data_IF_121746090097
#
_entry.id   IF_121746090097
#
_cell.length_a   1.000
_cell.length_b   1.000
_cell.length_c   1.000
_cell.angle_alpha   90.00
_cell.angle_beta   90.00
_cell.angle_gamma   90.00
#
_symmetry.space_group_name_H-M   'P 1'
#
loop_
_entity.id
_entity.type
_entity.pdbx_description
1 polymer ?
#
# COMPACT_ATOMS: atom_id res chain seq x y z
N UNK A 1 27.43 -2.90 22.62
CA UNK A 1 26.98 -3.93 23.61
C UNK A 1 26.98 -5.86 23.07
N UNK A 2 28.13 -6.14 23.52
CA UNK A 2 28.74 -7.94 23.74
C UNK A 2 27.28 -8.47 23.93
N UNK A 3 26.52 -8.77 22.85
CA UNK A 3 25.51 -9.80 23.39
C UNK A 3 25.86 -11.01 23.42
N UNK A 4 25.36 -11.57 24.23
CA UNK A 4 26.17 -13.58 24.11
C UNK A 4 25.46 -13.50 22.99
N UNK A 5 26.63 -14.39 21.93
CA UNK A 5 26.19 -15.10 20.51
C UNK A 5 24.86 -15.81 20.62
N UNK A 6 24.15 -15.87 19.78
CA UNK A 6 23.09 -16.69 19.97
C UNK A 6 23.10 -17.88 19.24
N UNK A 7 22.41 -19.04 20.66
CA UNK A 7 22.71 -20.70 20.06
C UNK A 7 21.95 -21.21 19.11
N UNK A 8 22.66 -22.13 18.43
CA UNK A 8 21.53 -22.92 17.67
C UNK A 8 20.41 -22.93 17.69
N UNK A 9 19.71 -23.47 18.81
CA UNK A 9 18.53 -23.65 19.59
C UNK A 9 18.05 -22.73 19.13
N UNK A 10 18.13 -21.17 20.00
CA UNK A 10 17.87 -20.55 19.40
C UNK A 10 17.33 -20.03 18.52
N UNK A 11 18.51 -19.57 17.79
CA UNK A 11 18.13 -19.15 16.48
C UNK A 11 16.96 -20.04 15.62
N UNK A 12 17.05 -21.65 15.60
CA UNK A 12 16.22 -22.72 15.22
C UNK A 12 14.85 -22.54 15.55
N UNK A 13 14.50 -21.82 16.59
CA UNK A 13 13.03 -21.65 17.24
C UNK A 13 12.86 -19.93 16.86
N UNK A 14 13.28 -19.10 16.76
CA UNK A 14 13.20 -18.02 15.82
C UNK A 14 12.80 -18.33 14.28
N UNK A 15 13.64 -18.65 13.70
CA UNK A 15 13.03 -19.01 12.39
C UNK A 15 12.03 -20.15 12.36
N UNK A 16 11.48 -20.40 12.96
CA UNK A 16 10.31 -21.52 12.53
C UNK A 16 9.60 -20.47 13.12
N UNK A 17 9.42 -19.49 14.30
CA UNK A 17 8.74 -18.75 14.29
C UNK A 17 8.37 -17.64 13.31
N UNK A 18 9.44 -17.77 12.43
CA UNK A 18 9.19 -16.25 10.98
C UNK A 18 8.57 -17.50 10.26
N UNK A 19 8.56 -18.80 9.98
CA UNK A 19 8.00 -19.35 9.20
C UNK A 19 6.46 -19.42 9.64
N UNK A 20 6.31 -19.35 11.06
CA UNK A 20 4.82 -19.62 11.23
C UNK A 20 4.45 -18.22 11.33
N UNK A 21 4.84 -17.32 11.48
CA UNK A 21 4.41 -15.76 10.97
C UNK A 21 4.36 -15.03 9.73
N UNK A 22 5.06 -15.96 8.53
CA UNK A 22 4.97 -15.59 7.31
C UNK A 22 3.83 -16.53 6.95
N UNK A 23 3.43 -17.91 7.82
CA UNK A 23 1.66 -18.37 6.93
C UNK A 23 0.48 -17.54 7.89
N UNK A 24 0.66 -17.20 9.01
CA UNK A 24 0.06 -16.32 9.44
C UNK A 24 -0.68 -15.16 8.39
N UNK A 25 0.44 -14.27 8.20
CA UNK A 25 -0.07 -13.18 7.01
C UNK A 25 -0.62 -13.47 5.97
N UNK A 26 0.01 -15.01 5.24
CA UNK A 26 -1.00 -15.48 4.07
C UNK A 26 -2.58 -15.54 4.51
N UNK A 27 -2.88 -16.64 5.69
CA UNK A 27 -4.12 -16.69 6.35
C UNK A 27 -4.73 -15.01 6.57
N UNK A 28 -3.91 -13.96 6.96
CA UNK A 28 -4.81 -12.55 7.31
C UNK A 28 -5.00 -12.33 5.93
N UNK A 29 -4.21 -12.39 4.94
CA UNK A 29 -4.55 -11.93 3.56
C UNK A 29 -5.58 -12.55 2.90
N UNK A 30 -5.97 -13.75 2.89
CA UNK A 30 -6.86 -14.65 2.99
C UNK A 30 -8.40 -13.74 3.61
N UNK A 31 -8.10 -13.92 4.54
CA UNK A 31 -9.43 -13.83 5.70
C UNK A 31 -9.88 -11.63 4.69
N UNK A 32 -9.03 -11.15 4.70
CA UNK A 32 -9.07 -9.76 4.14
C UNK A 32 -9.95 -10.16 2.71
N UNK A 33 -9.58 -10.99 1.74
CA UNK A 33 -9.77 -10.66 0.49
C UNK A 33 -11.37 -11.60 0.47
N UNK A 34 -11.41 -12.29 1.47
CA UNK A 34 -12.75 -12.68 1.35
C UNK A 34 -13.66 -12.13 2.28
N UNK A 35 -13.45 -11.42 3.24
CA UNK A 35 -14.61 -10.69 4.05
C UNK A 35 -14.80 -11.80 5.21
N UNK A 36 -13.66 -12.23 5.29
CA UNK A 36 -14.00 -13.43 6.79
C UNK A 36 -13.88 -12.33 7.91
N UNK A 37 -12.18 -11.81 7.80
CA UNK A 37 -12.12 -10.93 9.29
C UNK A 37 -13.39 -9.44 9.39
N UNK A 38 -14.00 -9.00 8.05
CA UNK A 38 -15.49 -8.28 7.95
C UNK A 38 -16.52 -8.75 9.31
N UNK A 39 -16.60 -10.17 8.61
CA UNK A 39 -18.10 -10.98 8.66
C UNK A 39 -17.89 -11.38 10.03
N UNK A 40 -16.68 -11.89 10.82
CA UNK A 40 -16.74 -12.13 12.11
C UNK A 40 -16.48 -11.16 12.94
N UNK A 41 -16.14 -9.98 12.77
CA UNK A 41 -16.37 -8.75 13.43
C UNK A 41 -17.73 -7.98 13.85
N UNK A 42 -18.34 -8.56 13.02
CA UNK A 42 -20.11 -8.58 13.31
C UNK A 42 -21.00 -9.88 14.08
N UNK A 43 -20.18 -10.82 13.83
CA UNK A 43 -20.76 -11.89 14.53
C UNK A 43 -20.67 -12.00 15.94
N UNK A 44 -21.72 -12.36 16.79
CA UNK A 44 -21.17 -12.66 18.68
C UNK A 44 -20.63 -14.43 18.25
N UNK A 45 -19.81 -14.81 19.18
CA UNK A 45 -18.82 -16.25 18.99
C UNK A 45 -19.75 -17.56 18.43
N UNK A 46 -19.16 -17.96 17.07
CA UNK A 46 -20.20 -19.02 16.04
C UNK A 46 -19.49 -20.06 15.66
N UNK A 47 -20.18 -21.08 15.52
CA UNK A 47 -19.35 -21.97 14.80
C UNK A 47 -18.72 -21.90 13.34
N UNK A 48 -18.03 -23.05 12.97
CA UNK A 48 -17.84 -22.34 11.21
C UNK A 48 -18.36 -22.72 10.84
N UNK A 49 -19.96 -23.45 10.92
CA UNK A 49 -20.98 -23.51 10.17
C UNK A 49 -21.68 -21.96 9.66
N UNK A 50 -21.99 -21.77 10.79
CA UNK A 50 -22.58 -20.04 11.28
C UNK A 50 -21.71 -18.89 10.48
N UNK A 51 -20.32 -19.14 10.35
CA UNK A 51 -19.62 -18.28 9.76
C UNK A 51 -19.41 -18.40 8.76
N UNK A 52 -19.60 -19.85 7.91
CA UNK A 52 -19.36 -19.80 6.35
C UNK A 52 -20.99 -19.75 5.76
N UNK A 53 -21.66 -19.71 6.26
CA UNK A 53 -23.06 -19.16 5.86
C UNK A 53 -23.17 -17.68 5.86
N UNK A 54 -22.88 -17.04 6.85
CA UNK A 54 -22.61 -15.73 7.21
C UNK A 54 -22.05 -14.64 5.91
N UNK A 55 -20.77 -15.51 5.93
CA UNK A 55 -19.71 -15.05 4.76
C UNK A 55 -20.14 -15.65 3.07
N UNK A 56 -21.05 -16.04 3.02
CA UNK A 56 -21.18 -16.89 2.13
C UNK A 56 -20.36 -17.74 1.42
N UNK A 57 -19.50 -18.46 1.82
CA UNK A 57 -18.31 -19.43 1.78
C UNK A 57 -18.43 -20.95 1.78
N UNK A 58 -17.61 -21.84 1.82
CA UNK A 58 -17.39 -22.84 1.90
C UNK A 58 -16.68 -23.34 3.20
N UNK A 59 -17.47 -24.27 3.99
CA UNK A 59 -17.41 -24.37 5.34
C UNK A 59 -16.11 -25.03 5.83
N UNK A 60 -15.74 -26.31 4.78
CA UNK A 60 -14.59 -26.72 4.54
C UNK A 60 -13.01 -25.93 4.81
N UNK A 61 -13.43 -25.29 3.94
CA UNK A 61 -11.95 -23.93 3.77
C UNK A 61 -12.42 -22.88 5.34
N UNK A 62 -12.74 -22.52 5.30
CA UNK A 62 -13.54 -21.04 6.82
C UNK A 62 -12.53 -22.14 7.57
N UNK A 63 -13.43 -23.51 7.82
CA UNK A 63 -12.79 -24.44 8.92
C UNK A 63 -11.33 -24.54 9.30
N UNK A 64 -10.71 -24.46 8.12
CA UNK A 64 -9.18 -24.71 7.92
C UNK A 64 -8.36 -23.37 8.40
N UNK A 65 -9.59 -22.66 7.26
CA UNK A 65 -9.04 -21.23 7.95
C UNK A 65 -8.75 -20.62 9.35
N UNK A 66 -10.00 -20.86 10.28
CA UNK A 66 -10.46 -20.47 11.26
C UNK A 66 -8.76 -21.64 12.49
N UNK A 67 -9.10 -22.40 11.87
CA UNK A 67 -7.73 -23.31 12.93
C UNK A 67 -6.43 -22.78 12.78
N UNK A 68 -5.73 -22.03 11.14
CA UNK A 68 -4.85 -21.13 11.30
C UNK A 68 -4.81 -20.18 11.84
N UNK A 69 -5.99 -19.84 12.00
CA UNK A 69 -6.38 -18.09 12.87
C UNK A 69 -6.43 -18.16 14.25
N UNK A 70 -6.75 -19.36 14.88
CA UNK A 70 -6.77 -19.38 16.13
C UNK A 70 -5.32 -19.75 16.60
N UNK A 71 -4.76 -21.06 15.63
CA UNK A 71 -3.03 -21.18 16.53
C UNK A 71 -2.16 -20.40 16.01
N UNK A 72 -2.59 -19.01 15.34
CA UNK A 72 -1.92 -18.20 15.28
C UNK A 72 -2.36 -17.17 16.29
N UNK A 73 -2.90 -17.19 17.18
CA UNK A 73 -3.68 -16.32 18.07
C UNK A 73 -4.64 -15.07 17.28
N UNK A 74 -5.11 -15.09 16.36
CA UNK A 74 -5.46 -13.86 16.10
C UNK A 74 -7.50 -14.15 16.12
N UNK A 75 -8.04 -15.13 16.27
CA UNK A 75 -9.33 -15.79 16.59
C UNK A 75 -9.00 -16.56 17.68
N UNK A 76 -9.81 -16.11 18.40
CA UNK A 76 -10.07 -17.34 19.78
C UNK A 76 -11.45 -18.04 19.76
N UNK A 77 -10.75 -19.47 20.68
CA UNK A 77 -12.09 -20.67 20.43
C UNK A 77 -12.34 -21.42 21.34
N UNK A 78 -13.85 -21.56 22.14
CA UNK A 78 -14.23 -22.29 22.97
C UNK A 78 -14.16 -23.34 22.62
N UNK A 79 -13.85 -24.37 22.96
CA UNK A 79 -13.82 -25.70 22.93
C UNK A 79 -14.83 -26.63 23.23
N UNK A 80 -15.81 -25.86 24.25
CA UNK A 80 -16.72 -26.24 24.97
C UNK A 80 -18.02 -25.72 24.10
N UNK A 81 -18.33 -25.05 23.29
CA UNK A 81 -19.48 -24.77 22.55
C UNK A 81 -18.96 -25.04 20.83
N UNK A 82 -17.57 -25.03 21.05
CA UNK A 82 -17.07 -25.52 19.62
C UNK A 82 -17.60 -23.86 18.54
N UNK A 83 -17.12 -22.71 19.04
CA UNK A 83 -17.25 -21.25 18.82
C UNK A 83 -16.11 -20.69 18.51
N UNK A 84 -15.88 -19.69 17.75
CA UNK A 84 -14.74 -19.31 17.29
C UNK A 84 -15.59 -17.44 17.40
N UNK A 85 -14.47 -16.68 17.55
CA UNK A 85 -14.92 -15.33 17.74
C UNK A 85 -13.67 -14.53 17.89
N UNK A 86 -13.59 -13.27 16.92
CA UNK A 86 -12.94 -12.35 16.72
C UNK A 86 -12.85 -11.12 17.32
N UNK A 87 -11.69 -11.05 18.42
CA UNK A 87 -11.77 -10.17 19.56
C UNK A 87 -11.86 -8.49 19.18
N UNK A 88 -12.55 -7.39 19.18
CA UNK A 88 -12.68 -6.39 18.93
C UNK A 88 -11.68 -5.53 18.96
N UNK A 89 -10.57 -5.46 20.04
CA UNK A 89 -9.38 -5.45 19.70
C UNK A 89 -8.71 -5.18 18.31
N UNK A 90 -8.57 -6.69 18.18
CA UNK A 90 -8.32 -7.31 16.71
C UNK A 90 -8.83 -6.92 15.93
N UNK A 91 -9.71 -6.71 15.81
CA UNK A 91 -10.89 -6.48 14.67
C UNK A 91 -10.34 -4.72 14.59
N UNK A 92 -10.52 -4.24 15.28
CA UNK A 92 -9.87 -2.89 14.84
C UNK A 92 -8.48 -2.55 14.45
N UNK A 93 -7.37 -3.73 13.96
CA UNK A 93 -6.54 -3.81 13.40
C UNK A 93 -6.82 -4.48 11.84
N UNK A 94 -7.22 -5.35 12.00
CA UNK A 94 -7.47 -6.63 10.89
C UNK A 94 -8.80 -6.16 9.76
N UNK A 95 -9.72 -5.27 10.14
CA UNK A 95 -10.92 -5.18 9.29
C UNK A 95 -10.80 -4.22 8.51
N UNK A 96 -11.48 -3.88 7.75
CA UNK A 96 -12.04 -2.66 6.79
C UNK A 96 -12.34 -1.44 7.65
N UNK A 97 -12.91 -1.53 8.79
CA UNK A 97 -13.40 -0.34 9.46
C UNK A 97 -12.44 -0.35 10.28
N UNK A 98 -11.39 -0.79 10.68
CA UNK A 98 -10.21 -0.01 11.25
C UNK A 98 -9.15 0.99 9.91
N UNK A 99 -9.91 1.43 9.07
CA UNK A 99 -9.00 2.47 7.82
C UNK A 99 -7.41 2.35 7.78
N UNK A 100 -7.14 3.77 7.97
CA UNK A 100 -5.57 3.18 8.26
C UNK A 100 -4.77 2.29 8.32
N UNK A 101 -5.72 2.04 10.05
CA UNK A 101 -4.72 0.92 10.76
C UNK A 101 -4.99 -0.47 10.42
N UNK A 102 -5.30 -0.36 9.16
CA UNK A 102 -6.27 -2.22 8.73
C UNK A 102 -4.47 -2.63 8.10
N UNK A 103 -4.02 -3.71 9.23
CA UNK A 103 -2.91 -4.17 8.68
C UNK A 103 -3.23 -5.46 8.01
N UNK A 104 -3.99 -5.84 7.34
CA UNK A 104 -4.98 -6.53 7.07
C UNK A 104 -4.43 -6.74 5.23
N UNK A 105 -4.19 -5.56 4.99
CA UNK A 105 -3.97 -4.84 3.41
C UNK A 105 -2.55 -4.72 3.37
N UNK A 106 -1.59 -4.66 4.67
CA UNK A 106 -0.49 -5.20 4.05
C UNK A 106 -0.11 -6.43 4.05
N UNK A 107 -0.33 -7.43 4.82
CA UNK A 107 -0.77 -8.95 4.51
C UNK A 107 -0.72 -9.65 3.57
N UNK A 108 -1.25 -8.74 2.24
CA UNK A 108 -1.68 -8.98 0.72
C UNK A 108 -0.24 -9.10 0.38
N UNK A 109 0.82 -8.39 0.62
CA UNK A 109 2.20 -8.39 -0.29
C UNK A 109 3.09 -9.46 0.03
N UNK A 110 2.58 -10.44 1.24
CA UNK A 110 3.44 -11.28 1.28
C UNK A 110 2.80 -12.02 0.35
N UNK A 111 1.87 -12.56 -0.02
CA UNK A 111 1.16 -13.62 -0.99
C UNK A 111 1.56 -12.78 -2.76
N UNK A 112 1.74 -11.55 -3.18
CA UNK A 112 1.94 -10.85 -3.93
C UNK A 112 3.49 -11.20 -4.21
N UNK A 113 4.26 -10.83 -3.62
CA UNK A 113 5.59 -10.99 -3.29
C UNK A 113 6.66 -11.97 -3.93
N UNK A 114 5.44 -13.28 -3.34
CA UNK A 114 5.54 -14.85 -3.20
C UNK A 114 5.41 -14.89 -4.90
N UNK A 115 4.61 -14.46 -5.37
CA UNK A 115 4.37 -14.86 -6.60
C UNK A 115 5.53 -14.33 -7.73
N UNK A 116 6.36 -13.52 -7.65
CA UNK A 116 7.17 -13.26 -8.74
C UNK A 116 8.74 -13.78 -8.06
N UNK A 117 8.79 -14.13 -7.43
CA UNK A 117 10.04 -14.97 -6.39
C UNK A 117 10.79 -15.27 -7.41
N UNK A 118 10.54 -16.43 -8.39
CA UNK A 118 11.50 -16.99 -9.51
C UNK A 118 11.78 -16.28 -10.48
N UNK A 119 11.09 -14.99 -10.96
CA UNK A 119 11.65 -14.29 -11.72
C UNK A 119 12.67 -13.20 -10.92
N UNK A 120 12.55 -12.79 -9.71
CA UNK A 120 13.88 -12.27 -8.93
C UNK A 120 15.17 -12.77 -9.13
N UNK A 121 14.83 -14.04 -8.28
CA UNK A 121 15.76 -15.22 -8.69
C UNK A 121 16.72 -15.33 -10.30
N UNK A 122 16.18 -15.21 -11.41
CA UNK A 122 16.73 -14.65 -12.38
C UNK A 122 17.52 -13.40 -12.53
N UNK A 123 16.87 -12.38 -12.05
CA UNK A 123 17.16 -11.13 -11.83
C UNK A 123 18.56 -11.05 -10.90
N UNK A 124 19.08 -12.15 -10.11
CA UNK A 124 20.44 -12.10 -9.09
C UNK A 124 21.28 -12.62 -10.02
N UNK A 125 21.28 -13.56 -11.15
CA UNK A 125 22.06 -14.02 -12.19
C UNK A 125 22.26 -12.90 -13.26
N UNK A 126 21.65 -12.40 -13.76
CA UNK A 126 21.18 -12.13 -14.89
C UNK A 126 21.14 -10.39 -15.20
N UNK A 127 20.89 -9.15 -14.19
CA UNK A 127 20.71 -8.35 -13.51
C UNK A 127 18.85 -7.67 -14.17
N UNK A 128 19.03 -6.94 -14.41
CA UNK A 128 17.43 -6.36 -14.90
C UNK A 128 16.15 -6.29 -14.05
N UNK A 129 15.30 -5.98 -14.01
CA UNK A 129 14.32 -5.73 -13.10
C UNK A 129 12.98 -6.78 -13.21
N UNK A 130 11.96 -7.08 -12.94
CA UNK A 130 10.80 -8.00 -13.01
C UNK A 130 9.81 -6.67 -13.33
N UNK A 131 8.98 -6.58 -14.92
CA UNK A 131 7.81 -5.49 -15.06
C UNK A 131 7.05 -5.90 -13.88
N UNK A 132 6.25 -4.45 -14.26
CA UNK A 132 5.38 -4.37 -13.62
C UNK A 132 3.85 -5.77 -13.90
N UNK A 133 3.68 -5.43 -15.24
CA UNK A 133 2.67 -6.50 -15.66
C UNK A 133 2.62 -7.51 -15.03
N UNK A 134 4.07 -8.14 -14.77
CA UNK A 134 4.13 -9.69 -13.92
C UNK A 134 3.76 -9.42 -12.93
N UNK A 135 3.15 -8.30 -11.66
CA UNK A 135 2.32 -8.40 -10.69
C UNK A 135 0.30 -8.08 -10.73
N UNK A 136 0.10 -9.54 -10.65
CA UNK A 136 -1.50 -9.19 -11.11
C UNK A 136 -2.34 -8.11 -10.12
N UNK A 137 -1.90 -8.18 -9.09
CA UNK A 137 -2.74 -7.42 -8.53
C UNK A 137 -2.01 -6.33 -7.75
N UNK A 138 -1.00 -5.87 -8.36
CA UNK A 138 -0.32 -4.49 -7.84
C UNK A 138 -1.04 -3.50 -7.60
N UNK A 139 -1.57 -2.99 -8.80
CA UNK A 139 -1.96 -1.53 -8.72
C UNK A 139 -3.32 -1.65 -7.81
N UNK A 140 -4.45 -2.64 -8.14
CA UNK A 140 -5.56 -3.11 -7.09
C UNK A 140 -5.40 -2.76 -5.66
N UNK A 141 -4.08 -3.47 -5.05
CA UNK A 141 -3.40 -3.43 -3.92
C UNK A 141 -3.01 -1.99 -3.29
N UNK A 142 -2.33 -1.52 -4.08
CA UNK A 142 -1.49 -0.24 -3.94
C UNK A 142 -2.55 1.21 -3.83
N UNK A 143 -3.69 0.90 -4.91
CA UNK A 143 -4.50 1.71 -4.61
C UNK A 143 -5.73 1.69 -3.31
N UNK A 144 -5.86 0.25 -2.62
CA UNK A 144 -6.19 0.26 -1.62
C UNK A 144 -5.63 0.81 -0.49
N UNK A 145 -4.17 0.67 -0.28
CA UNK A 145 -3.45 0.85 0.67
C UNK A 145 -3.31 2.42 0.74
N UNK A 146 -3.15 2.91 -0.60
CA UNK A 146 -3.14 4.78 -0.98
C UNK A 146 -4.49 5.14 -0.23
N UNK A 147 -5.83 4.40 -1.03
CA UNK A 147 -6.82 4.89 -0.75
C UNK A 147 -6.73 4.89 1.03
N UNK A 148 -6.67 4.27 1.48
CA UNK A 148 -7.10 4.19 3.01
C UNK A 148 -6.21 5.47 4.10
N UNK A 149 -4.90 6.28 3.45
CA UNK A 149 -3.97 6.84 3.78
C UNK A 149 -4.23 8.19 3.49
N UNK A 150 -4.97 8.35 1.96
CA UNK A 150 -5.59 9.54 1.38
C UNK A 150 -6.79 9.84 1.59
N UNK A 151 -7.73 9.03 1.66
CA UNK A 151 -9.15 9.27 2.13
C UNK A 151 -9.21 9.98 3.86
N UNK A 152 -8.31 9.60 4.49
CA UNK A 152 -8.26 9.64 6.08
C UNK A 152 -7.61 11.26 6.17
N UNK A 153 -6.56 11.34 5.41
CA UNK A 153 -5.41 12.31 5.82
C UNK A 153 -4.53 13.38 4.69
N UNK A 154 -5.01 13.07 3.70
CA UNK A 154 -4.78 13.61 2.19
C UNK A 154 -4.79 15.40 2.12
N UNK A 155 -6.16 15.89 2.61
CA UNK A 155 -6.82 16.86 2.43
C UNK A 155 -6.29 17.76 3.52
N UNK A 156 -6.51 17.09 4.88
CA UNK A 156 -6.97 17.73 6.20
C UNK A 156 -5.17 17.32 6.93
N UNK A 157 -4.29 16.77 6.73
CA UNK A 157 -3.28 16.82 7.27
C UNK A 157 -2.03 16.74 6.56
N UNK A 158 -2.11 16.10 5.33
CA UNK A 158 -0.88 16.09 4.44
C UNK A 158 -0.84 17.01 3.72
N UNK A 159 -1.72 17.83 3.01
CA UNK A 159 -1.24 19.21 2.34
C UNK A 159 -1.26 20.30 3.24
N UNK A 160 -1.62 20.37 4.38
CA UNK A 160 -1.17 21.38 5.15
C UNK A 160 0.36 21.23 6.24
N UNK A 161 0.91 20.34 5.59
CA UNK A 161 2.22 20.43 5.57
C UNK A 161 3.19 21.48 5.41
N UNK A 162 2.73 21.43 4.14
CA UNK A 162 3.48 22.85 3.52
C UNK A 162 2.60 24.27 3.59
N UNK A 163 3.28 25.17 4.50
CA UNK A 163 2.29 26.51 4.91
C UNK A 163 1.80 27.25 3.97
N UNK A 164 0.42 27.22 3.45
CA UNK A 164 -0.37 27.72 2.56
C UNK A 164 -0.82 27.27 1.20
N UNK A 165 -0.08 26.16 1.29
CA UNK A 165 -0.46 25.32 -0.10
C UNK A 165 -2.20 25.32 0.06
N UNK A 166 -2.77 24.77 1.00
CA UNK A 166 -3.86 24.53 1.00
C UNK A 166 -5.01 25.88 0.58
N UNK A 167 -4.32 26.77 0.87
CA UNK A 167 -4.88 28.31 0.37
C UNK A 167 -4.72 28.91 -1.39
N UNK A 168 -3.67 28.40 -1.63
CA UNK A 168 -3.00 28.11 -3.19
C UNK A 168 -4.12 27.63 -3.71
N UNK A 169 -4.18 26.26 -3.68
CA UNK A 169 -4.98 25.41 -3.92
C UNK A 169 -6.81 26.23 -4.17
N UNK A 170 -7.31 26.48 -3.09
CA UNK A 170 -8.82 26.91 -3.18
C UNK A 170 -8.73 28.14 -3.75
N UNK A 171 -7.18 29.26 -4.36
CA UNK A 171 -7.12 30.15 -4.91
C UNK A 171 -7.17 30.02 -6.60
N UNK A 172 -6.92 28.68 -6.68
CA UNK A 172 -6.45 28.29 -8.32
C UNK A 172 -5.39 28.03 -8.51
N UNK A 173 -4.56 27.04 -8.82
CA UNK A 173 -3.47 26.46 -9.34
C UNK A 173 -3.17 25.27 -10.52
N UNK A 174 -2.05 25.36 -11.09
CA UNK A 174 -1.96 23.97 -11.92
C UNK A 174 -1.01 23.15 -11.23
N UNK A 175 -1.68 22.07 -10.87
CA UNK A 175 -1.02 21.07 -10.13
C UNK A 175 -0.52 19.68 -10.92
N UNK A 176 0.24 19.04 -10.43
CA UNK A 176 0.50 17.46 -11.01
C UNK A 176 0.51 16.72 -10.28
N UNK A 177 0.36 15.73 -10.24
CA UNK A 177 0.84 14.33 -9.45
C UNK A 177 1.47 13.48 -9.79
N UNK A 178 2.80 13.06 -9.57
CA UNK A 178 3.81 12.33 -11.01
C UNK A 178 3.99 11.05 -9.96
N UNK A 179 3.45 9.91 -10.88
CA UNK A 179 3.63 8.70 -10.08
C UNK A 179 2.29 8.55 -10.07
N UNK A 180 1.05 8.89 -10.11
CA UNK A 180 0.23 9.21 -9.77
C UNK A 180 -0.96 7.98 -9.61
N UNK A 181 -0.42 6.27 -10.45
CA UNK A 181 -1.18 5.47 -10.27
C UNK A 181 -2.26 5.90 -10.90
N UNK A 182 -3.46 5.26 -10.49
CA UNK A 182 -4.98 5.50 -10.90
C UNK A 182 -5.38 6.56 -10.15
N UNK A 183 -4.56 7.69 -10.11
CA UNK A 183 -5.15 9.12 -9.28
C UNK A 183 -6.00 8.83 -8.43
N UNK A 184 -5.82 8.82 -6.93
CA UNK A 184 -6.45 8.43 -5.63
C UNK A 184 -6.12 9.83 -5.39
N UNK A 185 -5.11 10.18 -5.16
CA UNK A 185 -5.08 11.90 -4.94
C UNK A 185 -5.35 12.60 -5.51
N UNK A 186 -5.19 12.89 -6.86
CA UNK A 186 -5.35 13.46 -8.10
C UNK A 186 -7.07 13.71 -7.71
N UNK A 187 -8.10 12.79 -7.68
CA UNK A 187 -9.11 12.54 -7.55
C UNK A 187 -9.64 13.55 -6.30
N UNK A 188 -8.90 12.87 -5.35
CA UNK A 188 -9.15 13.76 -3.99
C UNK A 188 -8.99 15.26 -4.03
N UNK A 189 -7.85 15.81 -4.09
CA UNK A 189 -7.39 16.96 -4.14
C UNK A 189 -8.32 18.13 -5.35
N UNK A 190 -8.91 17.19 -6.64
CA UNK A 190 -9.63 17.95 -7.73
C UNK A 190 -11.47 18.16 -6.91
N UNK A 191 -11.60 17.30 -6.07
CA UNK A 191 -13.18 17.56 -5.45
C UNK A 191 -13.05 18.43 -4.05
N UNK A 192 -11.75 18.54 -3.27
CA UNK A 192 -11.51 19.23 -2.45
C UNK A 192 -11.77 20.89 -3.02
N UNK A 193 -11.18 21.31 -4.29
CA UNK A 193 -10.34 22.62 -4.96
C UNK A 193 -10.64 22.80 -6.12
N UNK A 194 -12.14 22.79 -6.63
CA UNK A 194 -12.65 22.94 -7.87
C UNK A 194 -11.86 24.31 -8.47
N UNK A 195 -11.49 25.15 -7.81
CA UNK A 195 -10.57 26.34 -9.13
C UNK A 195 -9.43 26.04 -9.54
N UNK A 196 -8.64 24.86 -9.18
CA UNK A 196 -7.20 23.96 -9.41
C UNK A 196 -7.66 23.46 -10.52
N UNK A 197 -6.40 23.44 -11.29
CA UNK A 197 -6.38 22.09 -12.56
C UNK A 197 -5.62 21.22 -11.61
N UNK A 198 -6.15 19.78 -11.65
CA UNK A 198 -4.70 18.29 -11.39
C UNK A 198 -4.84 17.84 -12.62
N UNK A 199 -3.19 17.21 -12.77
CA UNK A 199 -2.62 16.45 -13.84
C UNK A 199 -2.25 15.57 -13.06
N UNK A 200 -3.15 14.02 -13.39
CA UNK A 200 -1.99 12.98 -12.76
C UNK A 200 -1.28 12.62 -14.24
N UNK A 201 0.67 11.86 -13.76
CA UNK A 201 1.37 11.40 -14.48
C UNK A 201 1.72 10.13 -13.91
N UNK A 202 1.49 9.18 -14.70
CA UNK A 202 1.78 8.17 -14.81
C UNK A 202 2.70 7.27 -16.17
N UNK A 203 3.38 6.50 -16.04
CA UNK A 203 4.06 5.52 -17.03
C UNK A 203 2.89 4.43 -17.60
N UNK A 204 2.12 3.75 -16.56
CA UNK A 204 1.06 2.69 -16.97
C UNK A 204 0.03 3.20 -17.55
N UNK A 205 -0.35 2.42 -19.07
CA UNK A 205 -1.81 2.79 -19.65
C UNK A 205 -2.62 2.52 -18.79
N UNK A 206 -2.56 1.50 -18.60
CA UNK A 206 -3.34 0.84 -17.37
C UNK A 206 -4.30 1.55 -16.20
N UNK A 207 -3.36 2.09 -15.35
CA UNK A 207 -3.74 3.04 -14.60
C UNK A 207 -3.97 4.41 -14.56
N UNK A 208 -3.19 5.02 -16.04
CA UNK A 208 -4.17 6.51 -16.60
C UNK A 208 -5.41 6.00 -17.28
N UNK A 209 -5.75 4.82 -17.71
CA UNK A 209 -6.99 4.98 -18.13
C UNK A 209 -8.04 4.62 -17.00
N UNK A 210 -7.64 3.73 -16.07
CA UNK A 210 -8.82 3.43 -14.97
C UNK A 210 -9.05 5.14 -14.54
N UNK A 211 -7.43 5.85 -14.05
CA UNK A 211 -7.84 7.17 -13.47
C UNK A 211 -8.88 8.34 -14.40
N UNK A 212 -8.70 7.98 -15.76
CA UNK A 212 -9.29 9.04 -16.77
C UNK A 212 -11.22 8.61 -16.76
N UNK A 213 -11.23 7.34 -16.36
CA UNK A 213 -12.85 6.53 -16.27
C UNK A 213 -13.06 6.64 -14.79
N UNK A 214 -12.73 6.57 -14.13
CA UNK A 214 -12.68 7.06 -12.86
C UNK A 214 -13.42 8.93 -12.80
N UNK A 215 -12.13 9.58 -12.94
CA UNK A 215 -12.58 11.04 -12.81
C UNK A 215 -13.33 11.63 -13.42
N UNK A 216 -14.27 10.67 -15.30
CA UNK A 216 -15.21 11.01 -15.53
C UNK A 216 -16.47 10.66 -15.13
N UNK A 217 -16.45 9.35 -14.25
CA UNK A 217 -17.59 8.80 -13.22
C UNK A 217 -17.75 9.96 -12.26
N UNK A 218 -17.40 10.47 -11.69
CA UNK A 218 -17.57 11.72 -10.62
C UNK A 218 -17.71 12.86 -11.02
N UNK A 219 -17.66 13.39 -12.66
CA UNK A 219 -17.85 14.55 -12.52
C UNK A 219 -16.20 15.44 -12.48
N UNK A 220 -15.17 15.37 -12.40
CA UNK A 220 -14.38 15.73 -12.10
C UNK A 220 -13.82 16.44 -13.35
N UNK A 221 -14.18 18.08 -14.03
CA UNK A 221 -13.70 18.59 -15.40
C UNK A 221 -12.35 19.45 -15.03
N UNK A 222 -11.99 18.98 -13.84
CA UNK A 222 -10.55 19.81 -13.59
C UNK A 222 -9.34 18.45 -13.14
N UNK A 223 -9.90 17.50 -13.75
CA UNK A 223 -9.46 15.88 -13.15
C UNK A 223 -8.11 15.81 -14.39
N UNK A 224 -7.11 15.30 -15.31
CA UNK A 224 -7.03 15.13 -16.43
C UNK A 224 -5.74 14.26 -15.74
N UNK A 225 -5.15 13.00 -16.79
CA UNK A 225 -4.29 11.69 -16.90
C UNK A 225 -3.57 12.08 -18.10
N UNK A 226 -2.26 12.08 -17.77
CA UNK A 226 -1.54 11.82 -19.27
C UNK A 226 -0.59 11.14 -18.58
N UNK A 227 0.30 9.31 -20.11
CA UNK A 227 0.84 8.89 -19.80
C UNK A 227 2.33 9.42 -20.12
N UNK A 228 3.16 9.28 -19.50
CA UNK A 228 4.29 9.60 -19.45
C UNK A 228 5.49 9.30 -18.60
N UNK A 229 6.45 8.72 -18.71
CA UNK A 229 8.00 8.44 -18.65
C UNK A 229 8.75 9.83 -17.67
N UNK A 230 8.17 9.96 -16.28
CA UNK A 230 9.17 11.23 -15.95
C UNK A 230 10.36 11.32 -15.66
N UNK A 231 11.45 9.93 -16.48
CA UNK A 231 12.86 9.95 -16.83
C UNK A 231 12.75 11.55 -18.02
N UNK A 232 11.93 10.90 -18.89
CA UNK A 232 11.71 11.39 -20.22
C UNK A 232 10.43 12.92 -20.22
N UNK A 233 10.46 13.06 -19.12
CA UNK A 233 9.46 14.14 -19.29
C UNK A 233 10.16 15.30 -19.65
N UNK A 234 9.32 16.68 -20.61
CA UNK A 234 10.38 18.12 -20.98
C UNK A 234 9.52 18.77 -20.78
N UNK A 235 8.79 18.87 -19.47
CA UNK A 235 7.52 20.05 -19.02
C UNK A 235 8.61 21.09 -18.40
N UNK A 236 8.72 22.46 -18.80
CA UNK A 236 8.78 23.45 -18.47
C UNK A 236 7.95 24.91 -17.62
N UNK A 237 8.38 24.62 -16.22
CA UNK A 237 7.51 25.53 -15.74
C UNK A 237 5.73 26.19 -15.35
N UNK A 238 5.75 24.79 -15.82
CA UNK A 238 4.05 24.02 -16.22
C UNK A 238 3.17 24.23 -15.17
N UNK A 239 3.83 23.77 -13.97
CA UNK A 239 3.02 23.56 -12.59
C UNK A 239 3.45 24.69 -11.33
N UNK A 240 2.25 25.25 -10.75
CA UNK A 240 2.44 25.62 -9.67
C UNK A 240 2.92 25.06 -8.17
N UNK A 241 2.12 23.32 -8.85
CA UNK A 241 2.32 22.32 -7.58
C UNK A 241 3.04 21.29 -8.35
N UNK A 242 3.95 20.18 -7.53
CA UNK A 242 3.89 18.78 -7.93
C UNK A 242 3.93 18.45 -6.56
N UNK A 243 2.70 17.07 -6.52
CA UNK A 243 3.22 16.35 -5.41
C UNK A 243 3.26 14.87 -5.93
N UNK A 244 4.17 13.89 -5.26
CA UNK A 244 4.74 12.54 -5.35
C UNK A 244 4.52 11.90 -4.35
N UNK A 245 4.07 10.70 -4.14
CA UNK A 245 3.32 9.98 -3.24
C UNK A 245 4.48 8.68 -3.71
N UNK A 246 5.17 7.92 -2.80
CA UNK A 246 5.50 6.78 -2.86
C UNK A 246 5.79 6.29 -4.26
N UNK A 247 6.66 7.50 -5.19
CA UNK A 247 6.94 7.17 -6.46
C UNK A 247 8.44 7.48 -6.87
N UNK A 248 9.17 8.35 -6.02
CA UNK A 248 10.61 8.16 -6.21
C UNK A 248 11.73 7.30 -5.99
N UNK A 249 11.40 6.53 -4.93
CA UNK A 249 12.11 5.59 -4.63
C UNK A 249 12.25 4.27 -5.72
N UNK A 250 10.79 4.34 -6.38
CA UNK A 250 11.11 3.16 -7.81
C UNK A 250 11.48 3.59 -8.71
N UNK A 251 11.90 4.52 -8.91
CA UNK A 251 12.02 5.24 -10.92
C UNK A 251 13.62 4.31 -10.73
N UNK A 252 13.44 4.14 -11.65
CA UNK A 252 15.14 3.95 -12.36
C UNK A 252 16.67 5.12 -12.49
N UNK A 253 15.99 6.19 -12.62
CA UNK A 253 16.54 7.05 -12.66
C UNK A 253 16.41 8.32 -11.81
N UNK A 254 16.46 8.18 -10.51
CA UNK A 254 15.49 9.30 -9.40
C UNK A 254 16.37 10.55 -9.59
N UNK A 255 17.52 10.47 -9.83
CA UNK A 255 18.29 11.95 -10.08
C UNK A 255 17.43 12.55 -11.09
N UNK A 256 17.80 11.90 -12.26
CA UNK A 256 16.79 12.27 -13.67
C UNK A 256 15.06 13.01 -13.31
N UNK A 257 14.49 12.47 -13.13
CA UNK A 257 13.17 12.33 -12.61
C UNK A 257 13.14 13.96 -11.56
N UNK A 258 13.88 13.71 -10.40
CA UNK A 258 14.07 14.98 -9.55
C UNK A 258 14.51 16.25 -10.09
N UNK A 259 15.05 16.29 -11.61
CA UNK A 259 15.62 17.10 -12.35
C UNK A 259 14.83 17.96 -13.01
N UNK A 260 13.70 16.86 -13.88
CA UNK A 260 12.43 17.38 -14.71
C UNK A 260 11.49 17.77 -13.83
N UNK A 261 11.03 17.48 -12.57
CA UNK A 261 10.35 18.14 -11.24
C UNK A 261 10.71 19.07 -11.25
N UNK A 262 12.21 19.76 -10.71
CA UNK A 262 12.71 20.73 -10.70
C UNK A 262 12.10 22.10 -11.89
N UNK A 263 12.53 21.48 -12.87
CA UNK A 263 11.94 22.22 -14.32
C UNK A 263 10.53 22.36 -14.34
N UNK A 264 9.81 21.47 -13.94
CA UNK A 264 8.79 21.10 -14.51
C UNK A 264 7.63 22.21 -13.35
N UNK A 265 8.63 22.93 -12.34
CA UNK A 265 7.88 23.99 -11.69
C UNK A 265 8.10 25.19 -12.10
N UNK A 266 7.08 26.04 -11.65
CA UNK A 266 7.20 27.86 -11.94
C UNK A 266 8.07 28.06 -10.83
N UNK A 267 9.10 28.99 -10.95
CA UNK A 267 9.84 30.31 -10.32
C UNK A 267 8.67 30.25 -8.89
N UNK A 268 8.92 29.55 -7.73
CA UNK A 268 8.24 30.04 -6.54
C UNK A 268 7.11 29.20 -6.27
N UNK A 269 7.13 27.68 -7.53
CA UNK A 269 6.51 26.54 -6.89
C UNK A 269 6.90 25.57 -6.41
N UNK A 270 6.24 24.69 -5.79
CA UNK A 270 5.97 23.62 -4.61
C UNK A 270 6.44 22.44 -5.56
N UNK A 271 7.01 21.39 -4.26
CA UNK A 271 7.47 19.96 -4.31
C UNK A 271 6.88 19.22 -2.78
N UNK A 272 5.48 19.13 -3.04
CA UNK A 272 5.06 17.60 -2.27
C UNK A 272 5.25 16.57 -1.78
N UNK A 273 6.64 16.00 -1.51
CA UNK A 273 7.18 14.65 -1.58
C UNK A 273 6.98 13.74 -0.07
N UNK A 274 6.13 12.58 -0.44
CA UNK A 274 6.27 12.04 0.92
C UNK A 274 6.73 10.35 0.61
N UNK A 275 7.29 9.77 0.95
CA UNK A 275 8.13 8.93 0.74
C UNK A 275 7.93 7.69 2.23
N UNK A 276 8.76 6.29 2.04
CA UNK A 276 8.63 5.11 3.04
C UNK A 276 9.35 5.88 4.10
N UNK A 277 9.39 5.72 5.61
CA UNK A 277 10.43 6.14 6.33
C UNK A 277 11.49 5.01 6.52
N UNK A 278 12.45 5.13 6.04
CA UNK A 278 13.51 4.68 6.38
C UNK A 278 15.12 4.90 6.04
N UNK A 279 15.90 4.83 7.40
CA UNK A 279 17.59 4.97 6.72
C UNK A 279 18.23 4.79 5.42
N UNK A 280 19.13 5.73 5.17
CA UNK A 280 19.71 4.90 4.15
C UNK A 280 20.76 4.22 4.75
N UNK A 281 21.40 4.45 5.97
CA UNK A 281 22.55 3.28 6.70
C UNK A 281 21.83 2.30 6.94
N UNK A 282 22.42 0.82 7.06
CA UNK A 282 21.86 -0.50 6.91
C UNK A 282 21.69 -0.55 8.62
N UNK A 283 22.54 -0.06 9.43
CA UNK A 283 22.68 -0.13 10.74
C UNK A 283 21.46 0.40 11.85
N UNK A 284 21.05 1.58 11.07
CA UNK A 284 19.78 1.93 11.47
C UNK A 284 18.95 1.28 11.58
N UNK A 285 18.74 0.51 10.67
CA UNK A 285 17.45 -0.10 10.27
C UNK A 285 17.18 -1.62 10.77
N UNK A 286 18.34 -2.00 11.10
CA UNK A 286 18.61 -3.09 12.34
C UNK A 286 17.59 -3.27 13.75
N UNK A 287 17.01 -3.83 13.83
CA UNK A 287 16.22 -4.34 14.88
C UNK A 287 14.84 -3.48 14.89
N UNK A 288 14.73 -2.81 13.85
CA UNK A 288 13.37 -1.45 13.52
C UNK A 288 12.41 -2.41 12.89
N UNK A 289 11.03 -2.27 13.63
CA UNK A 289 9.90 -3.06 12.95
C UNK A 289 9.49 -2.73 11.65
N UNK A 290 9.15 -3.50 10.86
CA UNK A 290 8.54 -3.69 9.36
C UNK A 290 9.74 -3.47 8.50
N UNK A 291 11.38 -3.13 9.08
CA UNK A 291 12.65 -2.92 8.37
C UNK A 291 12.36 -4.05 7.17
N UNK A 292 12.95 -5.19 7.71
CA UNK A 292 12.86 -7.01 6.77
C UNK A 292 11.90 -6.35 6.10
N UNK A 293 10.15 -6.47 6.64
CA UNK A 293 9.61 -6.09 5.66
C UNK A 293 9.77 -5.01 4.22
N UNK A 294 10.23 -3.98 4.70
CA UNK A 294 10.37 -2.99 3.63
C UNK A 294 11.64 -3.51 3.05
N UNK A 295 12.86 -4.09 3.42
CA UNK A 295 13.96 -4.96 2.39
C UNK A 295 13.30 -6.05 1.48
N UNK A 296 12.26 -6.54 1.66
CA UNK A 296 11.99 -7.74 1.06
C UNK A 296 11.24 -6.83 0.29
N UNK A 297 10.31 -6.19 0.08
CA UNK A 297 9.40 -4.99 -0.67
C UNK A 297 10.28 -4.45 -1.70
N UNK A 298 11.77 -4.10 -1.44
CA UNK A 298 12.56 -2.98 -1.91
C UNK A 298 13.53 -4.04 -3.23
N UNK A 299 13.52 -5.13 -2.87
CA UNK A 299 14.08 -6.63 -3.64
C UNK A 299 13.30 -7.17 -4.18
N UNK A 300 12.00 -6.72 -4.34
CA UNK A 300 11.24 -7.94 -4.91
C UNK A 300 9.94 -7.15 -5.97
N UNK A 301 10.13 -6.18 -5.64
CA UNK A 301 9.15 -5.31 -6.20
C UNK A 301 10.03 -3.46 -6.99
N UNK A 302 10.82 -3.47 -5.91
CA UNK A 302 11.27 -1.88 -6.63
C UNK A 302 12.46 -1.51 -7.31
N UNK A 303 12.73 -2.91 -7.56
CA UNK A 303 14.51 -2.95 -8.15
C UNK A 303 14.25 -3.20 -9.87
#
# INVERSE_FOLDING_TARGET
MSGALETTEEFGNRFVAAIDSAGLAILVSVGHQTGLLDTMAGLPPATSMEIAEAAGLEERYVREWLGGMTTGQIVEYDAGSSTYSLPAHRAGMLTRAAGPDNLAVIAQFVSLLGEVEQKVIRCFREGGGVPYSEYPRFHKLMAEMSGMVFDAALIDVVLPLVDGLPDRLRSGADVADFGCGSGRAVKLMAQAFGASRFTGIDFSDEAVAAGTEEAARLGLANATFERHDLAELDKVGAYDVITVFDAIHDQAQPARVLQNIYRALRPGGVLLMVDIKASSQLEDNVGVPLSTYLYTTSLMHCM
#
